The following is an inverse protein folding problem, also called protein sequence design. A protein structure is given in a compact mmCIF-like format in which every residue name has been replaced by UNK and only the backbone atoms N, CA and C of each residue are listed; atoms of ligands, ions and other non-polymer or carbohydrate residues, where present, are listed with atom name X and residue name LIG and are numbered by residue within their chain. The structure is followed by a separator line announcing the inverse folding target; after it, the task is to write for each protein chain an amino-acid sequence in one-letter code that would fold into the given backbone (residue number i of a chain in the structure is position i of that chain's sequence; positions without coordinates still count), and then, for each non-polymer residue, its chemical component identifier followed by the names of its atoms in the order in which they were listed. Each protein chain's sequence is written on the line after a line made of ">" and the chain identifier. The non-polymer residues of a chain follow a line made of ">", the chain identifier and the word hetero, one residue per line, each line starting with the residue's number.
data_IF_131662189678
#
_entry.id   IF_131662189678
#
_cell.length_a   1.000
_cell.length_b   1.000
_cell.length_c   1.000
_cell.angle_alpha   90.00
_cell.angle_beta   90.00
_cell.angle_gamma   90.00
#
_symmetry.space_group_name_H-M   'P 1'
#
loop_
_entity.id
_entity.type
_entity.pdbx_description
1 polymer ?
#
# COMPACT_ATOMS: atom_id res chain seq x y z
N UNK A 1 15.98 -26.27 -10.43
CA UNK A 1 15.24 -25.88 -12.22
C UNK A 1 14.33 -24.94 -11.85
N UNK A 2 14.24 -23.77 -12.24
CA UNK A 2 13.28 -22.57 -12.17
C UNK A 2 12.12 -22.65 -12.53
N UNK A 3 10.66 -22.66 -12.03
CA UNK A 3 9.38 -23.01 -12.89
C UNK A 3 9.11 -22.04 -13.70
N UNK A 4 8.49 -22.16 -14.57
CA UNK A 4 7.97 -21.00 -15.58
C UNK A 4 6.99 -19.69 -14.74
N UNK A 5 6.64 -19.89 -13.40
CA UNK A 5 5.68 -19.36 -12.69
C UNK A 5 7.18 -18.55 -12.00
N UNK A 6 8.03 -19.02 -11.44
CA UNK A 6 9.12 -18.06 -10.80
C UNK A 6 10.08 -17.34 -11.85
N UNK A 7 10.00 -17.58 -13.15
CA UNK A 7 10.53 -16.84 -14.30
C UNK A 7 9.39 -15.49 -13.91
N UNK A 8 8.03 -16.11 -14.76
CA UNK A 8 7.42 -15.01 -14.90
C UNK A 8 6.62 -14.09 -13.58
N UNK A 9 7.34 -14.26 -12.08
CA UNK A 9 6.98 -13.08 -11.17
C UNK A 9 8.22 -12.43 -10.74
N UNK A 10 9.34 -13.05 -11.21
CA UNK A 10 11.07 -12.48 -10.85
C UNK A 10 10.95 -10.80 -11.01
N UNK A 11 10.32 -10.59 -12.46
CA UNK A 11 10.24 -9.21 -12.87
C UNK A 11 9.18 -8.41 -11.83
N UNK A 12 8.25 -8.17 -10.98
CA UNK A 12 7.14 -7.82 -10.46
C UNK A 12 7.78 -7.60 -8.86
N UNK A 13 9.02 -8.70 -8.51
CA UNK A 13 9.41 -8.58 -6.92
C UNK A 13 10.55 -7.07 -6.89
N UNK A 14 10.15 -6.45 -6.08
CA UNK A 14 10.84 -5.55 -5.77
C UNK A 14 11.84 -5.96 -4.68
N UNK A 15 13.25 -5.79 -4.97
CA UNK A 15 14.74 -6.26 -4.39
C UNK A 15 15.00 -5.79 -3.70
N UNK A 16 14.61 -4.04 -3.34
CA UNK A 16 14.99 -2.98 -2.43
C UNK A 16 14.49 -2.71 -1.46
N UNK A 17 13.60 -3.94 -0.90
CA UNK A 17 12.49 -3.93 0.35
C UNK A 17 13.48 -4.04 1.97
N UNK A 18 13.57 -3.25 2.95
CA UNK A 18 13.92 -3.21 4.21
C UNK A 18 13.37 -5.33 4.95
N UNK A 19 13.69 -5.51 6.05
CA UNK A 19 13.48 -6.99 6.29
C UNK A 19 12.46 -6.63 7.55
N UNK A 20 11.27 -6.41 7.21
CA UNK A 20 9.75 -5.76 8.09
C UNK A 20 9.62 -7.22 8.94
N UNK A 21 9.31 -7.00 10.46
CA UNK A 21 8.88 -8.13 11.07
C UNK A 21 7.71 -7.52 12.12
N UNK A 22 7.03 -8.73 12.79
CA UNK A 22 6.03 -8.20 13.00
C UNK A 22 7.08 -7.00 14.73
N UNK A 23 6.29 -5.81 15.22
CA UNK A 23 7.07 -5.02 16.59
C UNK A 23 7.48 -3.94 15.97
N UNK A 24 7.67 -3.76 14.32
CA UNK A 24 8.22 -2.80 13.78
C UNK A 24 7.86 -1.52 14.09
N UNK A 25 8.30 -0.63 13.64
CA UNK A 25 7.20 0.93 13.51
C UNK A 25 7.30 1.19 12.09
N UNK A 26 6.66 0.81 11.13
CA UNK A 26 6.85 1.31 9.65
C UNK A 26 6.38 2.79 8.90
N UNK A 27 6.59 3.58 8.24
CA UNK A 27 6.13 4.59 7.87
C UNK A 27 5.78 4.39 6.20
N UNK A 28 4.25 3.79 5.95
CA UNK A 28 3.98 3.64 4.35
C UNK A 28 3.43 4.21 3.66
N UNK A 29 4.59 4.62 2.20
CA UNK A 29 3.88 6.18 1.40
C UNK A 29 3.27 5.50 0.46
N UNK A 30 1.96 5.90 0.28
CA UNK A 30 0.90 5.31 -0.43
C UNK A 30 0.36 6.63 -1.60
N UNK A 31 0.93 6.43 -2.68
CA UNK A 31 0.73 7.68 -4.16
C UNK A 31 -1.01 7.17 -4.45
N UNK A 32 -1.82 8.31 -3.79
CA UNK A 32 -3.24 8.47 -4.44
C UNK A 32 -3.67 9.50 -5.79
N UNK A 33 -3.66 8.13 -6.61
CA UNK A 33 -3.87 9.56 -7.73
C UNK A 33 -5.27 10.06 -7.85
N UNK A 34 -5.75 11.04 -8.05
CA UNK A 34 -7.09 11.90 -8.32
C UNK A 34 -8.11 11.65 -8.81
N UNK A 35 -8.29 10.65 -9.58
CA UNK A 35 -8.99 9.49 -9.91
C UNK A 35 -9.95 8.77 -8.71
N UNK A 36 -8.97 8.34 -8.03
CA UNK A 36 -8.93 7.45 -7.10
C UNK A 36 -10.13 8.44 -5.55
N UNK A 37 -10.33 9.55 -5.93
CA UNK A 37 -11.20 10.22 -4.90
C UNK A 37 -12.65 10.75 -5.51
N UNK A 38 -12.88 10.35 -6.54
CA UNK A 38 -13.98 10.80 -7.67
C UNK A 38 -15.52 9.61 -7.11
N UNK A 39 -14.42 8.17 -6.80
CA UNK A 39 -15.51 7.24 -6.23
C UNK A 39 -15.74 6.97 -4.96
N UNK A 40 -15.39 7.91 -3.71
CA UNK A 40 -15.94 7.39 -2.29
C UNK A 40 -16.80 8.32 -1.63
N UNK A 41 -17.25 9.55 -2.19
CA UNK A 41 -17.75 10.37 -1.61
C UNK A 41 -18.47 11.61 -2.90
N UNK A 42 -19.39 11.61 -2.97
CA UNK A 42 -20.51 12.63 -3.81
C UNK A 42 -20.30 12.78 -5.21
N UNK A 43 -20.72 12.11 -5.98
CA UNK A 43 -21.22 12.65 -7.37
C UNK A 43 -22.04 13.96 -7.53
N UNK A 44 -21.22 14.94 -7.52
CA UNK A 44 -21.61 16.33 -7.86
C UNK A 44 -20.39 17.03 -7.90
N UNK A 45 -20.53 17.22 -9.34
CA UNK A 45 -21.19 18.65 -10.15
C UNK A 45 -19.93 19.19 -10.51
N UNK A 46 -19.08 19.24 -10.08
CA UNK A 46 -17.64 20.69 -10.75
C UNK A 46 -17.20 19.79 -11.76
N UNK A 47 -17.48 19.87 -13.09
CA UNK A 47 -16.89 19.94 -14.66
C UNK A 47 -15.63 20.26 -14.60
N UNK A 48 -14.56 20.23 -13.44
CA UNK A 48 -13.36 21.23 -14.37
C UNK A 48 -12.51 20.61 -12.75
N UNK A 49 -12.74 19.06 -13.03
CA UNK A 49 -10.77 18.62 -12.33
C UNK A 49 -10.06 18.51 -13.91
N UNK A 50 -8.96 19.50 -13.48
CA UNK A 50 -7.50 19.41 -14.70
C UNK A 50 -7.31 18.05 -14.97
N UNK A 51 -7.77 17.77 -16.32
CA UNK A 51 -7.17 16.38 -16.50
C UNK A 51 -5.32 16.21 -16.25
N UNK A 52 -4.74 17.00 -15.54
CA UNK A 52 -3.00 16.79 -14.94
C UNK A 52 -3.21 16.77 -13.81
N UNK A 53 -4.21 16.41 -12.86
CA UNK A 53 -3.90 16.51 -11.55
C UNK A 53 -2.94 15.00 -10.96
N UNK A 54 -1.77 15.99 -10.47
CA UNK A 54 -0.63 15.37 -9.97
C UNK A 54 -1.10 14.33 -8.27
N UNK A 55 -0.86 13.53 -8.31
CA UNK A 55 -1.06 12.50 -7.41
C UNK A 55 -0.34 12.53 -5.95
N UNK A 56 -1.20 12.57 -4.27
CA UNK A 56 -1.23 13.02 -3.55
C UNK A 56 -0.48 11.81 -2.98
N UNK A 57 0.83 12.21 -1.95
CA UNK A 57 1.44 11.09 -1.02
C UNK A 57 0.49 11.13 0.07
N UNK A 58 0.27 10.05 0.62
CA UNK A 58 -0.64 10.03 2.27
C UNK A 58 0.21 9.04 2.65
N UNK A 59 0.99 9.21 3.94
CA UNK A 59 1.61 8.53 4.40
C UNK A 59 0.82 7.84 5.89
N UNK A 60 1.16 6.83 5.77
CA UNK A 60 0.24 5.35 6.81
C UNK A 60 1.64 5.22 7.70
N UNK A 61 1.59 5.54 8.85
CA UNK A 61 2.84 5.71 9.84
C UNK A 61 2.16 4.59 11.11
N UNK A 62 2.59 3.17 11.64
CA UNK A 62 2.42 3.06 12.68
C UNK A 62 3.25 1.06 12.67
N UNK A 63 2.58 0.38 13.71
CA UNK A 63 3.74 -0.53 14.16
C UNK A 63 2.81 -1.62 13.40
N UNK A 64 3.63 -2.57 12.76
CA UNK A 64 3.47 -3.61 12.33
C UNK A 64 3.10 -5.08 12.97
N UNK A 65 1.64 -5.65 12.86
CA UNK A 65 1.18 -6.28 13.88
C UNK A 65 1.63 -7.97 13.17
N UNK A 66 1.59 -8.28 11.63
CA UNK A 66 1.57 -8.96 10.84
C UNK A 66 2.76 -9.04 9.84
N UNK A 67 3.23 -9.93 9.56
CA UNK A 67 3.96 -10.10 7.70
C UNK A 67 3.24 -11.44 7.39
N UNK A 68 2.52 -11.39 6.28
CA UNK A 68 2.14 -12.78 6.09
C UNK A 68 2.54 -13.10 4.10
N UNK A 69 3.07 -14.40 3.82
CA UNK A 69 2.74 -14.83 2.60
C UNK A 69 4.40 -15.00 2.32
N UNK A 70 5.30 -14.74 3.37
CA UNK A 70 6.44 -14.80 3.09
C UNK A 70 7.38 -13.93 2.41
N UNK A 71 7.93 -14.32 1.22
CA UNK A 71 8.99 -13.24 0.15
C UNK A 71 8.35 -13.66 -0.90
N UNK A 72 7.29 -14.15 -1.43
CA UNK A 72 6.19 -14.33 -2.57
C UNK A 72 5.37 -12.93 -2.88
N UNK A 73 5.03 -13.07 -4.38
CA UNK A 73 4.51 -11.65 -4.50
C UNK A 73 2.96 -11.09 -4.29
N UNK A 74 2.85 -12.32 -3.33
CA UNK A 74 1.29 -11.76 -2.35
C UNK A 74 1.86 -11.69 -0.96
N UNK A 75 3.06 -11.23 -0.98
CA UNK A 75 3.92 -10.92 0.50
C UNK A 75 3.02 -10.01 0.91
N UNK A 76 2.37 -9.49 2.45
CA UNK A 76 1.27 -8.49 2.90
C UNK A 76 1.93 -8.36 4.43
N UNK A 77 2.21 -7.40 4.61
CA UNK A 77 2.12 -6.52 5.87
C UNK A 77 0.76 -5.83 6.35
N UNK A 78 0.77 -6.13 7.72
CA UNK A 78 -0.38 -5.37 8.09
C UNK A 78 -0.42 -4.42 9.72
N UNK A 79 -0.69 -2.63 9.01
CA UNK A 79 0.17 -1.77 9.94
C UNK A 79 -1.07 -1.84 11.21
N UNK A 80 -0.51 -1.26 12.17
CA UNK A 80 -1.86 -0.61 12.75
C UNK A 80 -1.48 1.04 13.67
N UNK A 81 -2.32 2.08 13.51
CA UNK A 81 -2.00 3.30 13.60
C UNK A 81 -3.41 3.56 14.41
N UNK A 82 -3.49 4.26 15.63
CA UNK A 82 -4.44 5.11 16.41
C UNK A 82 -4.76 6.59 15.87
N UNK A 83 -6.06 6.81 15.32
CA UNK A 83 -6.24 7.74 14.44
C UNK A 83 -7.48 8.48 15.18
N UNK A 84 -7.47 9.48 16.06
CA UNK A 84 -8.54 9.96 16.52
C UNK A 84 -9.30 9.25 17.45
N UNK A 85 -8.51 8.45 18.28
CA UNK A 85 -9.11 7.34 19.55
C UNK A 85 -9.57 6.21 18.59
N UNK A 86 -9.59 5.91 17.38
CA UNK A 86 -10.23 4.44 17.09
C UNK A 86 -8.51 3.80 16.42
N UNK A 87 -8.46 3.01 16.46
CA UNK A 87 -7.76 1.99 16.45
C UNK A 87 -8.00 1.44 14.65
N UNK A 88 -7.21 1.91 13.68
CA UNK A 88 -6.87 1.63 12.34
C UNK A 88 -6.22 0.62 12.22
N UNK A 89 -6.64 -0.34 11.21
CA UNK A 89 -5.91 -1.28 10.41
C UNK A 89 -5.44 -1.23 9.12
N UNK A 90 -4.63 -1.25 8.26
CA UNK A 90 -4.27 -1.18 6.95
C UNK A 90 -3.19 -2.42 6.87
N UNK A 91 -3.91 -3.18 5.78
CA UNK A 91 -2.99 -4.48 4.67
C UNK A 91 -2.70 -3.91 3.79
N UNK A 92 -0.92 -3.70 3.05
CA UNK A 92 -0.49 -3.41 2.47
C UNK A 92 0.41 -4.81 1.49
N UNK A 93 0.58 -4.91 0.24
CA UNK A 93 1.41 -5.72 -0.19
C UNK A 93 2.63 -5.32 -0.01
N UNK A 94 3.61 -5.90 -0.69
CA UNK A 94 4.96 -5.46 -0.44
C UNK A 94 5.23 -5.37 -1.66
N UNK A 95 4.98 -6.27 -2.88
CA UNK A 95 5.90 -5.74 -4.24
C UNK A 95 4.22 -5.20 -4.99
#
# INVERSE_FOLDING_TARGET
>A
METKIEKFIGPFLKKDLPEIRAGDKVRVYQKIPASAKAKAGKKEKDRNLPAGGEGKVQIFEGLVLARKHGKGISATITVRKEISGIGVEKIFPLH
#
